data_IF_101558585963
#
_entry.id   IF_101558585963
#
_cell.length_a   1.000
_cell.length_b   1.000
_cell.length_c   1.000
_cell.angle_alpha   90.00
_cell.angle_beta   90.00
_cell.angle_gamma   90.00
#
_symmetry.space_group_name_H-M   'P 1'
#
loop_
_entity.id
_entity.type
_entity.pdbx_description
1 polymer ?
#
# COMPACT_ATOMS: atom_id res chain seq x y z
N UNK A 1 36.21 -44.59 12.49
CA UNK A 1 36.63 -43.26 12.51
C UNK A 1 35.43 -42.84 11.17
N UNK A 2 34.76 -44.04 10.33
CA UNK A 2 33.97 -43.44 9.14
C UNK A 2 32.21 -43.15 9.48
N UNK A 3 31.85 -43.08 11.05
CA UNK A 3 30.35 -42.76 11.13
C UNK A 3 30.18 -41.27 12.08
N UNK A 4 32.08 -40.48 12.18
CA UNK A 4 31.75 -39.26 12.03
C UNK A 4 31.55 -38.02 11.34
N UNK A 5 31.71 -38.66 9.61
CA UNK A 5 31.84 -37.90 9.00
C UNK A 5 30.53 -37.68 7.93
N UNK A 6 29.47 -38.83 8.26
CA UNK A 6 27.95 -38.88 7.95
C UNK A 6 27.24 -37.80 8.25
N UNK A 7 27.69 -37.19 9.89
CA UNK A 7 26.84 -36.05 10.67
C UNK A 7 26.87 -35.12 9.97
N UNK A 8 28.37 -34.72 9.68
CA UNK A 8 29.14 -33.53 9.59
C UNK A 8 27.88 -32.80 7.51
N UNK A 9 27.59 -33.93 6.91
CA UNK A 9 27.08 -33.76 5.68
C UNK A 9 25.54 -33.30 5.82
N UNK A 10 24.73 -33.43 7.07
CA UNK A 10 23.49 -33.14 7.43
C UNK A 10 23.19 -32.14 7.76
N UNK A 11 24.26 -31.37 8.25
CA UNK A 11 24.37 -29.93 8.38
C UNK A 11 23.79 -28.95 7.00
N UNK A 12 24.80 -29.29 5.79
CA UNK A 12 24.19 -28.70 4.24
C UNK A 12 22.61 -28.25 4.26
N UNK A 13 22.07 -28.99 5.18
CA UNK A 13 20.40 -29.25 4.60
C UNK A 13 19.83 -27.89 5.15
N UNK A 14 19.25 -27.44 4.24
CA UNK A 14 18.48 -25.83 4.41
C UNK A 14 18.69 -24.46 5.16
N UNK A 15 20.04 -24.14 5.08
CA UNK A 15 19.33 -22.54 4.86
C UNK A 15 19.16 -21.70 4.15
N UNK A 16 18.29 -22.40 3.14
CA UNK A 16 17.91 -21.48 1.89
C UNK A 16 17.35 -20.21 2.55
N UNK A 17 18.06 -19.01 2.77
CA UNK A 17 17.04 -17.60 3.02
C UNK A 17 15.97 -17.69 2.18
N UNK A 18 15.03 -17.58 2.73
CA UNK A 18 13.83 -17.45 1.07
C UNK A 18 13.52 -16.00 1.56
N UNK A 19 14.84 -15.16 0.99
CA UNK A 19 14.55 -13.85 0.74
C UNK A 19 13.11 -13.46 -0.34
N UNK A 20 11.59 -13.17 0.42
CA UNK A 20 11.28 -12.91 0.15
C UNK A 20 11.17 -11.10 -0.72
N UNK A 21 11.19 -10.95 -1.87
CA UNK A 21 11.47 -9.57 -2.17
C UNK A 21 10.70 -9.04 -1.87
N UNK A 22 11.11 -7.59 -1.22
CA UNK A 22 10.45 -6.28 -0.80
C UNK A 22 9.76 -5.53 -1.40
N UNK A 23 8.21 -4.95 -1.89
CA UNK A 23 8.11 -3.90 -2.62
C UNK A 23 7.83 -2.65 -1.70
N UNK A 24 8.34 -1.76 -1.72
CA UNK A 24 8.17 -0.14 -0.86
C UNK A 24 7.92 0.33 -2.15
N UNK A 25 6.42 0.94 -1.97
CA UNK A 25 5.78 2.44 -2.54
C UNK A 25 5.37 3.31 -1.56
N UNK A 26 5.86 4.41 -2.07
CA UNK A 26 5.70 5.78 -1.26
C UNK A 26 4.78 7.01 -2.24
N UNK A 27 4.57 7.38 -1.30
CA UNK A 27 3.39 8.35 -2.48
C UNK A 27 2.77 9.41 -1.47
N UNK A 28 2.99 10.49 -2.65
CA UNK A 28 3.28 12.27 -1.71
C UNK A 28 1.65 12.92 -2.54
N UNK A 29 1.33 13.33 -1.49
CA UNK A 29 0.00 14.20 -2.21
C UNK A 29 -1.08 15.26 -1.42
N UNK A 30 -1.70 15.59 -1.90
CA UNK A 30 -2.50 16.48 -1.07
C UNK A 30 -3.65 15.80 -1.65
N UNK A 31 -5.12 16.32 -0.72
CA UNK A 31 -6.37 15.60 -0.65
C UNK A 31 -7.14 16.53 -0.31
N UNK A 32 -8.46 16.58 -1.00
CA UNK A 32 -9.61 17.61 -0.55
C UNK A 32 -10.99 16.40 -0.40
N UNK A 33 -11.50 17.50 0.20
CA UNK A 33 -12.67 16.70 0.94
C UNK A 33 -14.00 17.41 1.29
N UNK A 34 -15.27 16.82 0.33
CA UNK A 34 -16.45 17.55 0.72
C UNK A 34 -17.69 16.94 1.35
N UNK A 35 -17.43 17.68 2.67
CA UNK A 35 -18.14 16.81 4.13
C UNK A 35 -19.32 17.14 4.46
N UNK A 36 -20.56 16.68 4.20
CA UNK A 36 -21.70 17.04 4.95
C UNK A 36 -21.77 16.57 6.09
N UNK A 37 -22.36 17.17 6.95
CA UNK A 37 -22.74 16.92 8.52
C UNK A 37 -24.03 16.15 8.58
N UNK A 38 -24.26 14.77 8.66
CA UNK A 38 -25.46 13.83 9.07
C UNK A 38 -25.93 14.43 10.24
N UNK A 39 -24.97 13.97 11.42
CA UNK A 39 -25.49 14.77 12.46
C UNK A 39 -24.22 15.31 13.24
N UNK A 40 -24.29 15.83 15.12
CA UNK A 40 -23.37 15.73 15.88
C UNK A 40 -22.19 14.76 15.64
N UNK A 41 -22.41 13.58 15.50
CA UNK A 41 -21.21 12.55 15.67
C UNK A 41 -21.65 11.84 14.46
N UNK A 42 -21.97 11.75 13.27
CA UNK A 42 -21.96 11.63 11.90
C UNK A 42 -21.60 12.32 10.44
N UNK A 43 -20.16 12.48 10.11
CA UNK A 43 -19.86 12.75 9.03
C UNK A 43 -19.41 11.78 7.77
N UNK A 44 -19.89 12.38 6.52
CA UNK A 44 -19.46 11.87 5.23
C UNK A 44 -18.98 12.77 4.50
N UNK A 45 -18.13 12.13 3.75
CA UNK A 45 -16.54 12.90 3.18
C UNK A 45 -16.63 12.75 1.73
N UNK A 46 -17.04 13.26 0.50
CA UNK A 46 -16.42 12.89 -0.71
C UNK A 46 -14.77 13.16 -0.28
N UNK A 47 -13.90 12.49 -1.14
CA UNK A 47 -12.19 12.39 -0.93
C UNK A 47 -12.05 11.86 -2.62
N UNK A 48 -10.86 13.11 -2.58
CA UNK A 48 -10.18 13.54 -3.92
C UNK A 48 -8.60 13.23 -3.37
N UNK A 49 -7.51 12.97 -4.33
CA UNK A 49 -6.35 13.61 -3.65
C UNK A 49 -5.50 13.09 -5.21
N UNK A 50 -5.00 14.02 -5.48
CA UNK A 50 -3.35 13.72 -6.59
C UNK A 50 -2.16 13.87 -5.88
N UNK A 51 -1.44 13.16 -6.37
CA UNK A 51 0.32 13.00 -5.71
C UNK A 51 0.85 12.59 -6.66
N UNK A 52 2.49 12.56 -6.14
CA UNK A 52 3.54 11.67 -6.85
C UNK A 52 3.59 10.56 -6.10
N UNK A 53 4.22 9.63 -6.87
CA UNK A 53 4.93 8.64 -6.03
C UNK A 53 6.47 7.92 -6.63
N UNK A 54 7.26 7.34 -5.39
CA UNK A 54 8.00 6.22 -6.38
C UNK A 54 8.17 5.02 -5.29
N UNK A 55 8.86 4.01 -5.91
CA UNK A 55 9.18 2.42 -5.36
C UNK A 55 10.62 2.39 -5.38
N UNK A 56 11.30 1.39 -4.62
CA UNK A 56 12.36 0.66 -4.54
C UNK A 56 12.82 0.07 -5.77
N UNK A 57 12.08 -0.11 -6.37
CA UNK A 57 12.85 -0.74 -8.18
C UNK A 57 13.23 0.74 -8.97
N UNK A 58 13.09 1.72 -8.37
CA UNK A 58 13.28 3.20 -9.09
C UNK A 58 12.48 3.74 -9.90
N UNK A 59 10.84 3.12 -9.92
CA UNK A 59 9.73 3.69 -10.48
C UNK A 59 9.40 4.80 -9.85
N UNK A 60 8.55 5.88 -10.73
CA UNK A 60 8.17 7.13 -10.29
C UNK A 60 6.95 7.79 -11.63
N UNK A 61 6.45 8.48 -10.33
CA UNK A 61 5.42 8.86 -11.27
C UNK A 61 4.25 9.86 -10.40
N UNK A 62 2.86 9.98 -11.10
CA UNK A 62 1.65 10.33 -10.16
C UNK A 62 0.45 9.24 -10.07
N UNK A 63 -0.41 9.64 -9.29
CA UNK A 63 -1.41 9.57 -9.21
C UNK A 63 -2.83 10.38 -8.49
N UNK A 64 -3.61 9.99 -9.08
CA UNK A 64 -4.98 10.54 -8.67
C UNK A 64 -6.14 9.33 -8.14
N UNK A 65 -6.67 9.88 -6.94
CA UNK A 65 -7.34 8.72 -6.04
C UNK A 65 -9.03 9.59 -6.53
N UNK A 66 -9.86 8.92 -5.78
CA UNK A 66 -11.37 9.14 -5.73
C UNK A 66 -11.93 8.03 -4.72
N UNK A 67 -12.48 8.93 -3.65
CA UNK A 67 -13.65 7.95 -2.80
C UNK A 67 -14.29 8.29 -1.58
N UNK A 68 -14.71 7.80 -1.06
CA UNK A 68 -14.88 8.30 0.20
C UNK A 68 -14.31 8.38 2.08
N UNK A 69 -15.15 9.26 3.34
CA UNK A 69 -14.52 8.85 4.41
C UNK A 69 -15.79 9.26 4.86
N UNK A 70 -16.07 8.03 5.96
CA UNK A 70 -17.05 8.36 6.87
C UNK A 70 -16.46 8.54 8.53
N UNK A 71 -16.74 9.46 9.13
CA UNK A 71 -16.49 9.45 10.39
C UNK A 71 -17.79 9.04 11.39
N UNK A 72 -18.09 8.06 11.95
CA UNK A 72 -19.28 7.80 13.15
C UNK A 72 -18.07 8.05 14.54
N UNK A 73 -19.02 8.80 15.31
CA UNK A 73 -17.81 9.15 16.86
C UNK A 73 -16.60 9.30 16.47
N UNK A 74 -15.75 8.59 17.19
CA UNK A 74 -13.97 9.13 17.35
C UNK A 74 -14.01 7.52 16.29
N UNK A 75 -14.67 6.67 15.04
CA UNK A 75 -14.27 6.19 14.17
C UNK A 75 -13.90 6.46 12.81
N UNK A 76 -13.16 5.93 11.89
CA UNK A 76 -13.09 6.74 10.68
C UNK A 76 -12.80 5.53 9.79
N UNK A 77 -13.71 5.79 8.85
CA UNK A 77 -13.57 4.24 7.68
C UNK A 77 -13.40 5.11 6.44
N UNK A 78 -12.48 4.85 5.41
CA UNK A 78 -11.48 5.12 4.40
C UNK A 78 -11.98 4.19 3.27
N UNK A 79 -12.09 4.27 2.34
CA UNK A 79 -12.30 3.81 0.75
C UNK A 79 -12.04 4.58 0.05
N UNK A 80 -10.81 4.34 -0.93
CA UNK A 80 -10.47 5.59 -1.95
C UNK A 80 -9.99 3.94 -3.00
N UNK A 81 -10.10 4.74 -4.34
CA UNK A 81 -9.41 4.27 -5.51
C UNK A 81 -8.57 4.89 -5.85
N UNK A 82 -7.54 4.45 -6.34
CA UNK A 82 -6.57 4.93 -7.23
C UNK A 82 -6.29 4.59 -8.47
N UNK A 83 -5.65 5.74 -9.71
CA UNK A 83 -4.77 5.32 -10.51
C UNK A 83 -3.51 6.46 -10.56
N UNK A 84 -2.45 4.97 -10.84
CA UNK A 84 -1.29 5.18 -10.56
C UNK A 84 -0.29 5.51 -12.53
N UNK A 85 0.32 6.04 -12.83
CA UNK A 85 1.14 5.79 -13.51
C UNK A 85 2.46 6.52 -13.21
N UNK A 86 3.10 5.60 -14.09
CA UNK A 86 5.00 5.70 -14.11
C UNK A 86 5.33 6.28 -15.18
N UNK A 87 6.74 6.59 -15.14
CA UNK A 87 7.57 7.06 -16.25
C UNK A 87 7.37 6.58 -17.64
N UNK A 88 7.39 5.64 -17.69
CA UNK A 88 6.82 4.82 -19.05
C UNK A 88 5.32 4.58 -19.45
N UNK A 89 4.40 5.36 -18.74
CA UNK A 89 2.69 5.42 -19.49
C UNK A 89 2.10 3.70 -19.03
N UNK A 90 3.14 3.21 -18.29
CA UNK A 90 2.36 2.04 -17.82
C UNK A 90 1.80 2.25 -16.19
N UNK A 91 0.24 1.69 -15.74
CA UNK A 91 -0.79 2.28 -14.99
C UNK A 91 -0.95 1.10 -14.22
N UNK A 92 -1.39 1.52 -12.98
CA UNK A 92 -1.64 0.13 -12.01
C UNK A 92 -3.01 1.00 -11.15
N UNK A 93 -4.34 0.12 -10.87
CA UNK A 93 -5.08 0.77 -10.14
C UNK A 93 -5.19 -0.02 -9.16
N UNK A 94 -5.22 0.36 -7.77
CA UNK A 94 -5.09 0.29 -6.50
C UNK A 94 -6.50 0.60 -5.83
N UNK A 95 -6.82 0.16 -4.71
CA UNK A 95 -7.56 0.10 -3.32
C UNK A 95 -6.68 0.58 -1.97
N UNK A 96 -7.05 2.01 -1.23
CA UNK A 96 -6.62 1.72 -0.29
C UNK A 96 -7.94 1.80 0.92
N UNK A 97 -7.98 0.83 2.12
CA UNK A 97 -9.32 0.47 2.69
C UNK A 97 -8.25 1.54 4.30
N UNK A 98 -8.85 2.40 5.03
CA UNK A 98 -8.56 2.03 6.18
C UNK A 98 -9.93 1.63 7.12
N UNK A 99 -9.74 1.14 8.30
CA UNK A 99 -10.87 1.68 9.74
C UNK A 99 -10.13 1.43 10.97
N UNK A 100 -10.04 2.91 11.24
CA UNK A 100 -9.33 3.19 12.23
C UNK A 100 -9.93 4.14 13.69
N UNK A 101 -9.42 3.70 14.38
CA UNK A 101 -9.98 5.36 15.28
C UNK A 101 -9.05 6.33 14.57
N UNK A 102 -9.89 8.00 14.99
CA UNK A 102 -9.89 9.44 14.44
C UNK A 102 -8.03 9.60 14.91
N UNK A 103 -7.00 9.74 14.43
CA UNK A 103 -6.02 10.10 13.52
C UNK A 103 -5.12 8.49 13.64
N UNK A 104 -5.60 7.42 13.63
CA UNK A 104 -5.21 6.53 12.99
C UNK A 104 -4.39 6.73 11.44
N UNK A 105 -3.37 6.58 11.56
CA UNK A 105 -2.54 6.46 9.79
C UNK A 105 -2.48 5.16 9.52
N UNK A 106 -3.00 4.07 9.63
CA UNK A 106 -2.61 2.50 8.76
C UNK A 106 -3.97 2.02 8.29
N UNK A 107 -4.01 1.36 7.38
CA UNK A 107 -4.53 1.22 6.51
C UNK A 107 -3.85 -0.52 5.51
N UNK A 108 -4.87 -0.86 4.87
CA UNK A 108 -4.38 -1.43 3.31
C UNK A 108 -4.31 -1.22 2.20
N UNK A 109 -3.48 -1.28 1.68
CA UNK A 109 -3.93 -1.08 -0.13
C UNK A 109 -3.82 -2.46 -0.90
N UNK A 110 -4.69 -2.35 -1.66
CA UNK A 110 -4.56 -3.70 -2.59
C UNK A 110 -4.44 -3.46 -4.30
N UNK A 111 -3.59 -4.23 -4.81
CA UNK A 111 -3.63 -3.79 -6.78
C UNK A 111 -4.50 -4.82 -7.18
N UNK A 112 -5.57 -3.93 -8.03
CA UNK A 112 -6.57 -4.50 -8.31
C UNK A 112 -6.23 -4.53 -9.95
N UNK A 113 -5.66 -4.14 -10.28
CA UNK A 113 -5.13 -4.32 -11.79
C UNK A 113 -3.66 -3.06 -12.43
N UNK A 114 -3.49 -4.07 -13.34
CA UNK A 114 -2.25 -3.35 -13.82
C UNK A 114 -1.68 -3.68 -15.87
N UNK A 115 -1.21 -2.86 -16.20
CA UNK A 115 -0.29 -3.31 -17.57
C UNK A 115 1.10 -3.21 -17.37
N UNK A 116 1.61 -3.54 -18.32
CA UNK A 116 3.25 -3.84 -18.20
C UNK A 116 3.47 -4.77 -17.08
N UNK A 117 4.66 -4.68 -16.69
CA UNK A 117 5.47 -4.96 -15.42
C UNK A 117 4.09 -4.97 -14.14
N UNK A 118 3.65 -4.11 -14.09
CA UNK A 118 2.87 -4.38 -12.59
C UNK A 118 0.92 -5.19 -12.97
N UNK A 119 1.67 -5.98 -14.34
CA UNK A 119 0.47 -6.98 -14.68
C UNK A 119 1.15 -8.21 -13.28
N UNK A 120 1.89 -8.05 -12.59
CA UNK A 120 2.50 -9.10 -12.16
C UNK A 120 2.56 -9.14 -10.52
N UNK A 121 2.04 -7.55 -9.55
CA UNK A 121 1.09 -7.53 -9.14
C UNK A 121 -0.19 -7.27 -8.42
N UNK A 122 -0.83 -7.71 -9.67
CA UNK A 122 -2.45 -7.96 -9.35
C UNK A 122 -2.74 -8.82 -7.96
N UNK A 123 -3.54 -8.62 -7.04
CA UNK A 123 -3.80 -9.05 -6.20
C UNK A 123 -3.15 -8.97 -4.88
N UNK A 124 -1.35 -8.32 -5.15
CA UNK A 124 -0.78 -8.07 -4.43
C UNK A 124 -1.52 -6.74 -2.95
N UNK A 125 -1.33 -7.41 -1.81
CA UNK A 125 -2.17 -6.59 -0.14
C UNK A 125 -1.12 -6.89 0.29
N UNK A 126 -1.24 -5.00 0.67
CA UNK A 126 -0.16 -4.69 1.51
C UNK A 126 -0.61 -3.64 2.94
N UNK A 127 0.05 -3.48 4.01
CA UNK A 127 -0.22 -2.52 5.03
C UNK A 127 0.61 -1.38 4.81
N UNK A 128 -0.23 -0.38 4.42
CA UNK A 128 0.36 0.66 4.71
C UNK A 128 0.37 1.60 6.05
N UNK A 129 1.20 3.03 6.18
CA UNK A 129 0.99 3.92 7.06
C UNK A 129 1.43 5.49 6.05
N UNK A 130 0.30 6.05 6.49
CA UNK A 130 0.34 7.31 6.33
C UNK A 130 0.17 8.32 7.64
N UNK A 131 1.22 9.80 7.43
CA UNK A 131 1.03 10.89 8.08
C UNK A 131 0.93 12.05 7.50
N UNK A 132 0.11 13.04 8.19
CA UNK A 132 -0.34 14.54 7.55
C UNK A 132 0.70 15.97 8.23
N UNK A 133 1.02 16.61 7.18
CA UNK A 133 1.41 17.91 7.92
C UNK A 133 0.96 19.17 6.74
N UNK A 134 -0.18 19.67 7.81
CA UNK A 134 -1.21 20.77 6.70
C UNK A 134 -1.61 19.72 5.78
N UNK A 135 -1.99 20.07 4.60
CA UNK A 135 -2.77 19.72 3.78
C UNK A 135 -1.88 18.63 2.57
N UNK A 136 -0.64 18.21 3.72
CA UNK A 136 0.22 17.02 2.41
C UNK A 136 -0.26 15.81 2.97
N UNK A 137 0.67 14.87 2.77
CA UNK A 137 0.24 13.46 2.78
C UNK A 137 1.48 12.92 2.59
N UNK A 138 2.16 11.78 3.83
CA UNK A 138 3.35 10.67 2.96
C UNK A 138 2.73 9.74 3.49
N UNK A 139 2.55 8.82 1.99
CA UNK A 139 2.06 7.68 2.42
C UNK A 139 3.46 6.53 1.97
N UNK A 140 3.42 5.32 2.86
CA UNK A 140 4.05 4.13 2.39
C UNK A 140 3.37 2.92 3.33
N UNK A 141 3.94 2.26 1.56
CA UNK A 141 3.11 0.89 2.03
C UNK A 141 4.83 -0.27 1.82
N UNK A 142 4.31 -1.22 2.41
CA UNK A 142 5.64 -2.50 2.88
C UNK A 142 4.95 -3.45 1.99
N UNK A 143 5.12 -4.11 1.17
CA UNK A 143 4.57 -5.07 0.30
C UNK A 143 5.56 -6.50 0.33
N UNK A 144 5.34 -7.51 0.87
CA UNK A 144 6.09 -8.55 0.64
C UNK A 144 5.42 -9.28 -0.78
N UNK A 145 6.77 -9.58 -1.75
CA UNK A 145 6.49 -10.56 -2.91
C UNK A 145 6.97 -11.76 -2.34
N UNK A 146 5.94 -12.76 -2.40
CA UNK A 146 6.11 -14.17 -2.30
C UNK A 146 6.54 -14.39 -3.88
N UNK A 147 7.85 -15.11 -4.03
CA UNK A 147 8.42 -15.91 -5.43
C UNK A 147 7.31 -16.97 -5.63
N UNK A 148 6.18 -17.19 -6.35
CA UNK A 148 5.63 -17.71 -7.26
C UNK A 148 6.67 -19.05 -7.59
N UNK A 149 6.72 -20.02 -7.05
CA UNK A 149 7.94 -21.26 -7.44
C UNK A 149 7.13 -21.68 -8.86
#
# INVERSE_FOLDING_TARGET
>A
MKKIILIFTIIFVSCTSVNSKEYIFEAYGKSNQDTINISDDFKFSSYTSEGMWDDNNGDYGNEICSGYVKQMNKKVELEVFCETINQNNEKFWNSRVRKSDKGGGVGQITILNGTGKYKSLIGLSCPYGINYKNNYAWFRAKCKIENKR
#
